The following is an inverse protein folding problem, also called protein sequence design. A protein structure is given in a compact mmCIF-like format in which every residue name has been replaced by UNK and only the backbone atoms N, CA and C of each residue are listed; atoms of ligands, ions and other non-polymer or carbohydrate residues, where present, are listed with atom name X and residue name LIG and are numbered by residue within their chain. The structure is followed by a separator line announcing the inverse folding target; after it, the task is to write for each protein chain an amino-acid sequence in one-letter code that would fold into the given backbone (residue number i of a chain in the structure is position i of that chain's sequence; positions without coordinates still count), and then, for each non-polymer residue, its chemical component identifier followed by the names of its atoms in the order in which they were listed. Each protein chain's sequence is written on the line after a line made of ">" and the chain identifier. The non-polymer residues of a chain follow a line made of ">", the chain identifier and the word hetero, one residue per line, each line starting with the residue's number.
data_IF_837464706150
#
_entry.id   IF_837464706150
#
_cell.length_a   1.000
_cell.length_b   1.000
_cell.length_c   1.000
_cell.angle_alpha   90.00
_cell.angle_beta   90.00
_cell.angle_gamma   90.00
#
_symmetry.space_group_name_H-M   'P 1'
#
loop_
_entity.id
_entity.type
_entity.pdbx_description
1 polymer ?
#
# COMPACT_ATOMS: atom_id res chain seq x y z
N UNK A 1 -13.70 -49.39 41.09
CA UNK A 1 -12.76 -48.57 40.85
C UNK A 1 -12.79 -47.96 39.44
N UNK A 2 -14.00 -48.02 38.54
CA UNK A 2 -14.21 -48.06 36.77
C UNK A 2 -14.33 -46.25 36.65
N UNK A 3 -15.37 -45.50 37.39
CA UNK A 3 -15.78 -44.50 37.16
C UNK A 3 -14.79 -43.68 37.02
N UNK A 4 -13.58 -43.10 37.98
CA UNK A 4 -12.49 -42.09 38.34
C UNK A 4 -11.71 -42.42 37.42
N UNK A 5 -11.23 -43.58 36.78
CA UNK A 5 -10.39 -43.87 35.74
C UNK A 5 -11.27 -43.35 34.51
N UNK A 6 -12.37 -43.09 33.75
CA UNK A 6 -12.89 -42.48 32.81
C UNK A 6 -12.66 -41.02 32.88
N UNK A 7 -13.55 -40.85 34.43
CA UNK A 7 -13.13 -39.42 34.56
C UNK A 7 -11.91 -38.78 34.01
N UNK A 8 -10.89 -39.00 34.46
CA UNK A 8 -9.55 -38.78 34.44
C UNK A 8 -9.49 -38.85 33.01
N UNK A 9 -9.17 -39.62 32.28
CA UNK A 9 -8.84 -40.12 31.13
C UNK A 9 -9.94 -39.09 30.02
N UNK A 10 -10.92 -38.53 30.03
CA UNK A 10 -12.18 -37.23 29.44
C UNK A 10 -11.67 -36.28 30.29
N UNK A 11 -10.73 -36.00 31.32
CA UNK A 11 -10.45 -34.84 31.57
C UNK A 11 -8.81 -34.37 30.78
N UNK A 12 -8.06 -35.35 30.60
CA UNK A 12 -6.43 -35.43 29.89
C UNK A 12 -6.90 -35.64 28.17
N UNK A 13 -7.87 -36.24 27.89
CA UNK A 13 -8.51 -35.74 26.42
C UNK A 13 -8.50 -34.48 26.09
N UNK A 14 -9.73 -33.87 27.02
CA UNK A 14 -9.85 -32.37 26.91
C UNK A 14 -8.97 -31.67 26.87
N UNK A 15 -7.78 -31.88 27.63
CA UNK A 15 -6.49 -30.89 27.72
C UNK A 15 -6.00 -31.19 26.74
N UNK A 16 -5.75 -32.14 25.96
CA UNK A 16 -4.70 -32.22 24.67
C UNK A 16 -5.71 -31.78 23.74
N UNK A 17 -6.82 -31.98 23.34
CA UNK A 17 -7.77 -31.02 22.62
C UNK A 17 -7.37 -29.39 22.78
N UNK A 18 -7.94 -28.94 23.50
CA UNK A 18 -7.84 -27.78 24.14
C UNK A 18 -6.31 -27.11 23.46
N UNK A 19 -4.87 -27.91 23.79
CA UNK A 19 -3.71 -27.33 23.52
C UNK A 19 -3.75 -27.56 21.88
N UNK A 20 -4.36 -28.56 21.27
CA UNK A 20 -4.54 -28.42 19.64
C UNK A 20 -5.15 -27.65 18.92
N UNK A 21 -6.36 -27.30 19.77
CA UNK A 21 -7.35 -26.50 19.22
C UNK A 21 -6.74 -24.88 19.32
N UNK A 22 -5.95 -24.62 20.34
CA UNK A 22 -5.03 -23.45 20.41
C UNK A 22 -4.10 -23.22 19.44
N UNK A 23 -3.53 -23.97 19.31
CA UNK A 23 -1.84 -23.76 18.22
C UNK A 23 -2.77 -23.71 16.31
N UNK A 24 -3.89 -24.62 16.75
CA UNK A 24 -4.78 -24.20 15.30
C UNK A 24 -5.21 -22.91 15.28
N UNK A 25 -6.35 -22.00 16.38
CA UNK A 25 -6.55 -20.82 15.81
C UNK A 25 -5.46 -20.13 15.84
N UNK A 26 -4.12 -19.96 16.58
CA UNK A 26 -2.78 -19.10 16.31
C UNK A 26 -2.49 -19.01 14.95
N UNK A 27 -2.42 -20.53 14.25
CA UNK A 27 -2.09 -20.45 12.74
C UNK A 27 -3.03 -19.72 12.10
N UNK A 28 -4.39 -19.74 12.44
CA UNK A 28 -5.26 -18.59 11.91
C UNK A 28 -5.57 -17.56 11.68
N UNK A 29 -5.04 -16.88 13.19
CA UNK A 29 -4.70 -15.21 13.32
C UNK A 29 -3.30 -14.92 12.42
N UNK A 30 -2.26 -15.51 12.26
CA UNK A 30 -1.18 -15.41 11.24
C UNK A 30 -1.14 -15.51 9.90
N UNK A 31 -2.20 -16.52 9.65
CA UNK A 31 -2.63 -16.35 8.49
C UNK A 31 -3.67 -15.10 8.00
N UNK A 32 -4.60 -15.04 8.70
CA UNK A 32 -5.33 -13.69 8.42
C UNK A 32 -4.56 -12.48 8.56
N UNK A 33 -3.54 -12.07 9.47
CA UNK A 33 -2.92 -11.07 9.63
C UNK A 33 -1.79 -11.27 8.48
N UNK A 34 -1.23 -11.95 7.77
CA UNK A 34 -0.58 -12.60 6.74
C UNK A 34 -1.60 -11.70 5.07
N UNK A 35 -2.59 -12.57 5.08
CA UNK A 35 -3.61 -12.44 4.06
C UNK A 35 -4.26 -10.60 4.24
N UNK A 36 -4.09 -10.25 5.32
CA UNK A 36 -4.37 -8.49 5.23
C UNK A 36 -3.33 -8.11 4.62
N UNK A 37 -3.19 -8.06 3.26
CA UNK A 37 -2.28 -7.54 2.88
C UNK A 37 -2.68 -5.79 3.32
N UNK A 38 -1.61 -5.41 3.60
CA UNK A 38 -1.01 -4.05 3.61
C UNK A 38 -2.49 -2.84 2.91
N UNK A 39 -3.68 -2.54 2.93
CA UNK A 39 -4.86 -1.30 2.55
C UNK A 39 -3.86 -0.19 3.45
N UNK A 40 -3.26 0.12 2.60
CA UNK A 40 -2.00 1.33 2.87
C UNK A 40 -3.25 2.44 3.22
N UNK A 41 -3.49 2.63 4.56
CA UNK A 41 -4.74 3.73 4.99
C UNK A 41 -4.21 5.08 4.25
N UNK A 42 -3.55 5.46 3.94
CA UNK A 42 -3.02 6.48 3.73
C UNK A 42 -3.50 6.83 1.84
N UNK A 43 -3.65 5.60 1.02
CA UNK A 43 -4.22 5.97 -0.04
C UNK A 43 -5.45 5.46 -0.43
N UNK A 44 -6.02 6.58 -1.27
CA UNK A 44 -7.57 6.45 -1.41
C UNK A 44 -7.56 6.78 -3.18
N UNK A 45 -7.52 5.57 -3.83
CA UNK A 45 -8.27 5.83 -5.23
C UNK A 45 -9.40 6.21 -5.17
N UNK A 46 -9.64 6.85 -6.84
CA UNK A 46 -10.79 7.26 -7.08
C UNK A 46 -11.72 6.36 -7.95
N UNK A 47 -12.69 5.96 -8.15
CA UNK A 47 -13.84 5.24 -8.94
C UNK A 47 -13.54 5.57 -10.56
N UNK A 48 -13.24 6.60 -11.13
CA UNK A 48 -12.61 6.90 -12.52
C UNK A 48 -11.43 8.13 -12.13
N UNK A 49 -11.04 8.12 -13.36
CA UNK A 49 -9.89 9.37 -13.49
C UNK A 49 -10.50 11.04 -13.33
N UNK A 50 -9.71 11.96 -12.18
CA UNK A 50 -10.12 12.90 -11.51
C UNK A 50 -9.41 14.34 -12.33
N UNK A 51 -8.87 15.19 -11.97
CA UNK A 51 -8.27 16.41 -12.44
C UNK A 51 -7.40 16.06 -13.31
N UNK A 52 -6.89 16.58 -14.83
CA UNK A 52 -5.72 16.29 -15.72
C UNK A 52 -4.75 17.43 -15.07
N UNK A 53 -3.11 16.62 -14.91
CA UNK A 53 -2.17 17.23 -14.48
C UNK A 53 -1.65 17.96 -15.68
N UNK A 54 -1.60 19.19 -15.73
CA UNK A 54 -1.21 20.14 -16.88
C UNK A 54 0.59 20.06 -16.79
N UNK A 55 1.01 18.54 -16.82
CA UNK A 55 2.82 18.72 -16.58
C UNK A 55 3.18 17.58 -17.85
N UNK A 56 4.40 18.33 -18.15
CA UNK A 56 5.01 17.02 -19.09
C UNK A 56 6.05 16.15 -18.78
N UNK A 57 7.03 16.59 -17.87
CA UNK A 57 7.70 16.08 -17.36
C UNK A 57 7.91 16.38 -15.60
N UNK A 58 7.92 14.73 -14.72
CA UNK A 58 7.78 14.98 -13.62
C UNK A 58 9.61 14.42 -13.27
N UNK A 59 10.29 15.00 -11.93
CA UNK A 59 11.53 14.51 -11.64
C UNK A 59 11.01 13.95 -9.92
N UNK A 60 11.41 12.64 -10.16
CA UNK A 60 11.68 11.90 -8.83
C UNK A 60 12.21 12.23 -7.81
N UNK A 61 11.94 12.69 -6.89
CA UNK A 61 13.12 13.52 -5.35
C UNK A 61 12.84 11.89 -4.13
N UNK A 62 12.08 10.83 -4.17
CA UNK A 62 12.25 9.57 -3.55
C UNK A 62 11.40 8.85 -3.73
N UNK A 63 11.80 7.40 -3.63
CA UNK A 63 11.48 6.40 -3.86
C UNK A 63 11.02 5.54 -2.48
N UNK A 64 9.99 5.31 -1.98
CA UNK A 64 8.88 4.71 -0.82
C UNK A 64 9.70 3.42 -0.83
N UNK A 65 9.44 2.81 0.29
CA UNK A 65 9.89 1.27 0.25
C UNK A 65 9.29 0.27 0.33
N UNK A 66 7.93 0.45 -0.62
CA UNK A 66 6.79 -0.30 -0.96
C UNK A 66 7.28 -0.02 -2.78
N UNK A 67 8.28 0.79 -3.23
CA UNK A 67 8.89 1.07 -4.76
C UNK A 67 7.23 1.94 -5.39
N UNK A 68 6.55 2.77 -4.57
CA UNK A 68 6.01 4.02 -5.35
C UNK A 68 6.62 4.87 -5.08
N UNK A 69 6.80 5.78 -6.01
CA UNK A 69 7.63 7.14 -6.12
C UNK A 69 7.33 8.65 -5.82
N UNK A 70 7.53 9.34 -5.27
CA UNK A 70 7.04 10.41 -5.20
C UNK A 70 8.45 11.73 -6.19
N UNK A 71 7.44 12.20 -6.66
CA UNK A 71 7.94 13.33 -7.99
C UNK A 71 7.62 14.62 -7.61
N UNK A 72 8.16 15.75 -8.58
CA UNK A 72 7.45 17.10 -8.86
C UNK A 72 7.25 16.88 -9.89
N UNK A 73 6.56 17.55 -10.24
CA UNK A 73 6.15 18.43 -11.46
C UNK A 73 7.62 19.07 -11.84
N UNK A 74 8.16 18.63 -13.43
CA UNK A 74 9.74 19.05 -13.56
C UNK A 74 9.71 20.76 -14.43
N UNK A 75 8.65 21.11 -15.14
CA UNK A 75 7.95 22.38 -15.95
C UNK A 75 6.53 22.84 -15.71
N UNK A 76 6.66 24.03 -16.16
CA UNK A 76 5.55 24.89 -15.91
C UNK A 76 5.43 25.43 -14.37
N UNK A 77 3.92 26.42 -14.36
CA UNK A 77 3.83 26.71 -12.82
C UNK A 77 3.41 26.60 -12.00
N UNK A 78 3.04 24.59 -12.43
CA UNK A 78 2.76 23.97 -11.15
C UNK A 78 4.07 23.05 -10.12
N UNK A 79 5.17 23.52 -10.68
CA UNK A 79 6.82 22.91 -10.45
C UNK A 79 6.82 22.33 -9.11
N UNK A 80 6.22 22.81 -8.14
CA UNK A 80 6.09 22.72 -6.79
C UNK A 80 5.34 21.58 -6.30
N UNK A 81 4.14 21.33 -7.05
CA UNK A 81 3.19 19.95 -6.56
C UNK A 81 4.42 18.96 -6.72
N UNK A 82 3.56 18.49 -5.77
CA UNK A 82 4.49 16.58 -5.07
C UNK A 82 3.21 16.14 -5.79
N UNK A 83 3.58 14.80 -6.67
CA UNK A 83 2.88 13.88 -6.96
C UNK A 83 3.38 12.55 -6.57
N UNK A 84 2.33 11.01 -6.36
CA UNK A 84 2.88 10.11 -6.10
C UNK A 84 2.27 9.35 -7.34
N UNK A 85 3.62 8.57 -7.68
CA UNK A 85 3.58 7.04 -8.66
C UNK A 85 3.63 6.18 -8.40
N UNK A 86 2.45 4.99 -8.86
CA UNK A 86 2.27 3.82 -7.59
C UNK A 86 3.45 2.69 -9.11
N UNK A 87 3.70 1.91 -8.08
CA UNK A 87 4.51 0.86 -8.43
C UNK A 87 3.46 0.25 -9.48
N UNK A 88 4.11 -0.34 -10.83
CA UNK A 88 3.80 -1.11 -11.84
C UNK A 88 4.32 -1.91 -12.52
N UNK A 89 3.80 -3.08 -12.68
CA UNK A 89 4.52 -4.54 -13.24
C UNK A 89 5.79 -4.52 -14.36
N UNK A 90 6.67 -4.57 -13.67
CA UNK A 90 7.99 -4.30 -14.31
C UNK A 90 8.95 -2.31 -14.15
N UNK A 91 8.07 -1.92 -13.58
CA UNK A 91 8.46 -0.88 -13.60
C UNK A 91 9.10 -0.23 -12.20
N UNK A 92 10.17 -0.02 -12.23
CA UNK A 92 11.20 0.53 -10.83
C UNK A 92 11.45 1.67 -11.04
N UNK A 93 11.07 2.36 -10.31
CA UNK A 93 11.90 3.83 -9.75
C UNK A 93 12.90 3.78 -9.02
N UNK A 94 13.49 4.86 -9.47
CA UNK A 94 14.86 5.83 -8.58
C UNK A 94 14.96 6.92 -8.65
N UNK A 95 15.71 7.63 -7.53
CA UNK A 95 15.56 8.69 -7.50
C UNK A 95 16.42 9.60 -8.56
N UNK A 96 15.79 11.14 -8.60
CA UNK A 96 16.60 11.70 -10.12
C UNK A 96 16.14 11.44 -11.06
N UNK A 97 15.25 10.33 -10.82
CA UNK A 97 14.48 9.53 -12.18
C UNK A 97 13.69 10.85 -13.02
N UNK A 98 14.09 11.03 -14.28
CA UNK A 98 13.04 12.02 -15.30
C UNK A 98 11.61 10.90 -15.77
N UNK A 99 10.30 11.36 -15.02
CA UNK A 99 9.25 10.80 -16.36
C UNK A 99 8.76 11.54 -16.91
N UNK A 100 8.49 10.89 -18.17
CA UNK A 100 8.15 12.20 -19.76
C UNK A 100 6.91 11.75 -19.82
N UNK A 101 5.94 12.65 -20.06
CA UNK A 101 4.70 12.51 -20.08
C UNK A 101 4.56 12.14 -21.48
N UNK A 102 4.54 10.72 -22.32
CA UNK A 102 4.56 11.20 -23.95
C UNK A 102 3.58 11.77 -24.62
N UNK A 103 3.96 11.79 -25.86
CA UNK A 103 3.00 12.22 -27.10
C UNK A 103 1.78 12.13 -27.09
N UNK A 104 0.40 12.64 -27.22
CA UNK A 104 -0.79 11.91 -27.08
C UNK A 104 -1.26 10.88 -25.62
N UNK A 105 -0.61 11.00 -24.85
CA UNK A 105 -0.69 11.05 -23.36
C UNK A 105 -1.06 12.19 -22.43
N UNK A 106 -1.78 11.67 -21.22
CA UNK A 106 -1.96 12.88 -20.11
C UNK A 106 -1.55 12.35 -18.69
N UNK A 107 -1.02 12.80 -17.58
CA UNK A 107 -1.33 12.70 -16.76
C UNK A 107 -2.80 12.78 -15.76
N UNK A 108 -3.24 12.08 -15.25
CA UNK A 108 -4.49 12.23 -14.59
C UNK A 108 -4.35 11.94 -13.25
N UNK A 109 -5.23 12.83 -12.41
CA UNK A 109 -5.29 12.18 -11.08
C UNK A 109 -6.13 11.24 -10.95
N UNK A 110 -5.59 10.11 -9.83
CA UNK A 110 -6.19 8.83 -9.62
C UNK A 110 -6.57 8.42 -8.20
N UNK A 111 -6.43 9.28 -7.19
CA UNK A 111 -6.63 9.36 -5.81
C UNK A 111 -5.48 10.09 -4.81
N UNK A 112 -5.43 10.19 -3.90
CA UNK A 112 -4.60 10.85 -2.90
C UNK A 112 -4.01 10.05 -2.21
N UNK A 113 -2.90 10.47 -1.97
CA UNK A 113 -2.05 9.87 -0.85
C UNK A 113 -1.62 10.30 0.30
N UNK A 114 -1.61 10.15 1.43
CA UNK A 114 -1.14 10.99 2.99
C UNK A 114 0.13 10.46 3.55
N UNK A 115 1.11 11.00 3.79
CA UNK A 115 2.23 11.02 4.61
C UNK A 115 2.81 12.37 5.31
N UNK A 116 3.75 11.27 6.42
CA UNK A 116 4.08 12.37 7.21
C UNK A 116 5.85 12.79 6.57
N UNK A 117 5.99 13.50 6.56
CA UNK A 117 6.94 14.00 6.03
C UNK A 117 8.54 13.90 7.45
N UNK A 118 9.63 13.48 7.08
CA UNK A 118 10.86 13.52 8.41
C UNK A 118 10.78 14.93 9.48
N UNK A 119 9.93 15.89 8.65
CA UNK A 119 9.40 16.91 10.09
C UNK A 119 8.63 16.76 10.54
N UNK A 120 7.79 15.58 10.27
CA UNK A 120 6.39 15.78 11.51
C UNK A 120 5.28 16.62 10.85
N UNK A 121 5.18 17.54 8.99
CA UNK A 121 4.30 17.41 8.60
C UNK A 121 3.50 16.14 8.07
N UNK A 122 2.42 16.54 7.92
CA UNK A 122 1.16 15.68 7.20
C UNK A 122 1.10 16.82 6.01
N UNK A 123 1.48 15.85 5.02
CA UNK A 123 1.28 16.42 3.58
C UNK A 123 0.27 15.09 2.95
N UNK A 124 -0.75 15.58 1.99
CA UNK A 124 -1.67 15.16 1.01
C UNK A 124 -1.49 15.09 -0.37
N UNK A 125 -0.95 14.17 -1.18
CA UNK A 125 -0.82 14.51 -2.95
C UNK A 125 -1.57 13.72 -3.49
N UNK A 126 -1.79 14.06 -4.66
CA UNK A 126 -2.11 13.59 -6.09
C UNK A 126 -1.73 12.27 -6.32
N UNK A 127 -2.22 11.08 -6.55
CA UNK A 127 -1.75 10.09 -6.98
C UNK A 127 -2.12 10.06 -8.76
N UNK A 128 -1.47 9.81 -9.00
CA UNK A 128 -1.03 9.98 -10.70
C UNK A 128 -0.90 8.74 -11.72
N UNK A 129 -1.41 8.92 -12.27
CA UNK A 129 -1.33 7.91 -13.99
C UNK A 129 -1.19 8.82 -14.88
N UNK A 130 -0.14 7.86 -15.96
CA UNK A 130 -0.39 8.60 -17.44
C UNK A 130 -1.13 7.46 -17.93
N UNK A 131 -2.11 8.18 -18.83
CA UNK A 131 -3.03 7.62 -19.72
C UNK A 131 -3.13 8.28 -21.10
N UNK A 132 -4.03 7.14 -21.75
CA UNK A 132 -4.15 7.69 -23.31
C UNK A 132 -5.14 9.16 -23.41
N UNK A 133 -4.24 10.06 -24.33
CA UNK A 133 -6.13 11.37 -24.30
C UNK A 133 -7.40 10.80 -25.04
#
# INVERSE_FOLDING_TARGET
>A
MTTRTKSILTFLGGLVTGVVLTFVFLIFLGLAQAYSGSTNKDLTLFDGPGQELLATEFKVFQVLPDGAALANIADGENRWTTVLFLPDEGVAYYDDQRIRVPTGKRAVQIGTYRYVTSREFVKTVPVVEIVDR
#
